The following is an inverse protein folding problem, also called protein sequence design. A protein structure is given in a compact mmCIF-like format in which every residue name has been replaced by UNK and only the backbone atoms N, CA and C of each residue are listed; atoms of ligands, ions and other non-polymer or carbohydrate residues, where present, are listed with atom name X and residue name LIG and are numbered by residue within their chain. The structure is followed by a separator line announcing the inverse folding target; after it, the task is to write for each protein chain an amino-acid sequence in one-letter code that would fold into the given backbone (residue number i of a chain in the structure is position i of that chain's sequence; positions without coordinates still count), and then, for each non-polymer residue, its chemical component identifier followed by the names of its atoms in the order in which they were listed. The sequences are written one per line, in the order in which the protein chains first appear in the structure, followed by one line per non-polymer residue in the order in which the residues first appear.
data_IF_497043010112
#
_entry.id   IF_497043010112
#
_cell.length_a   1.000
_cell.length_b   1.000
_cell.length_c   1.000
_cell.angle_alpha   90.00
_cell.angle_beta   90.00
_cell.angle_gamma   90.00
#
_symmetry.space_group_name_H-M   'P 1'
#
loop_
_entity.id
_entity.type
_entity.pdbx_description
1 polymer ?
#
# COMPACT_ATOMS: atom_id res chain seq x y z
N UNK A 1 21.66 -38.24 28.23
CA UNK A 1 21.61 -37.62 27.35
C UNK A 1 20.48 -37.60 26.52
N UNK A 2 19.25 -36.60 27.25
CA UNK A 2 18.10 -36.61 26.63
C UNK A 2 18.06 -35.90 25.28
N UNK A 3 17.44 -36.83 24.40
CA UNK A 3 16.79 -36.32 22.82
C UNK A 3 16.02 -35.31 22.95
N UNK A 4 15.92 -33.95 22.98
CA UNK A 4 15.39 -33.00 22.51
C UNK A 4 14.59 -33.05 21.60
N UNK A 5 13.60 -33.73 21.90
CA UNK A 5 12.61 -34.18 20.43
C UNK A 5 12.25 -33.33 19.70
N UNK A 6 12.74 -33.63 18.53
CA UNK A 6 12.37 -32.93 17.12
C UNK A 6 11.28 -31.90 16.85
N UNK A 7 10.06 -32.65 17.55
CA UNK A 7 8.39 -32.80 17.87
C UNK A 7 8.36 -31.24 18.35
N UNK A 8 8.48 -31.05 19.52
CA UNK A 8 8.67 -30.02 20.19
C UNK A 8 9.43 -28.70 19.01
N UNK A 9 10.19 -28.87 18.61
CA UNK A 9 11.14 -27.95 17.61
C UNK A 9 10.18 -27.34 16.21
N UNK A 10 9.53 -28.25 15.61
CA UNK A 10 8.27 -28.21 14.71
C UNK A 10 7.20 -27.71 14.66
N UNK A 11 6.63 -28.18 16.68
CA UNK A 11 5.33 -27.77 16.89
C UNK A 11 5.71 -25.59 17.07
N UNK A 12 6.34 -25.26 17.48
CA UNK A 12 7.28 -23.68 17.79
C UNK A 12 7.17 -22.69 16.50
N UNK A 13 7.80 -23.81 15.34
CA UNK A 13 8.29 -23.45 13.92
C UNK A 13 6.82 -22.91 13.45
N UNK A 14 5.94 -23.84 13.64
CA UNK A 14 4.94 -23.51 12.43
C UNK A 14 3.59 -22.29 13.61
N UNK A 15 4.01 -22.68 14.74
CA UNK A 15 2.98 -21.52 15.70
C UNK A 15 3.87 -20.31 15.36
N UNK A 16 4.93 -20.40 15.16
CA UNK A 16 5.63 -18.99 15.16
C UNK A 16 5.51 -18.42 13.66
N UNK A 17 5.44 -19.41 12.06
CA UNK A 17 5.03 -19.35 10.58
C UNK A 17 3.29 -18.89 10.69
N UNK A 18 2.55 -19.68 11.55
CA UNK A 18 1.12 -19.78 11.31
C UNK A 18 0.53 -18.67 12.30
N UNK A 19 0.96 -18.07 13.12
CA UNK A 19 0.16 -17.36 14.02
C UNK A 19 -1.22 -16.62 13.65
N UNK A 20 -1.93 -16.46 14.04
CA UNK A 20 -3.29 -15.66 13.82
C UNK A 20 -2.92 -14.65 13.48
N UNK A 21 -3.46 -13.20 12.77
CA UNK A 21 -3.22 -11.97 13.40
C UNK A 21 -3.92 -11.82 14.40
N UNK A 22 -4.28 -10.36 14.88
CA UNK A 22 -4.43 -9.77 16.18
C UNK A 22 -6.12 -9.37 15.84
N UNK A 23 -6.68 -9.72 16.43
CA UNK A 23 -8.30 -9.68 16.23
C UNK A 23 -8.06 -8.01 16.94
N UNK A 24 -9.28 -7.27 16.50
CA UNK A 24 -9.73 -5.88 16.71
C UNK A 24 -9.75 -5.84 18.70
N UNK A 25 -9.06 -4.12 18.40
CA UNK A 25 -8.84 -3.75 19.87
C UNK A 25 -7.67 -4.35 20.82
N UNK A 26 -7.25 -5.51 20.13
CA UNK A 26 -5.77 -5.89 20.94
C UNK A 26 -4.83 -4.65 20.43
N UNK A 27 -4.10 -4.16 21.40
CA UNK A 27 -3.39 -3.16 21.37
C UNK A 27 -2.13 -3.58 21.79
N UNK A 28 -0.81 -3.39 21.75
CA UNK A 28 0.58 -3.19 22.20
C UNK A 28 0.65 -2.10 22.32
N UNK A 29 1.17 -2.20 23.59
CA UNK A 29 1.71 -0.86 24.91
C UNK A 29 2.77 -0.82 24.52
N UNK A 30 3.50 0.49 23.91
CA UNK A 30 5.10 0.20 23.66
C UNK A 30 5.62 0.38 22.43
N UNK A 31 4.46 -0.08 21.36
CA UNK A 31 4.83 -0.40 20.15
C UNK A 31 5.84 0.87 18.86
N UNK A 32 6.97 0.45 18.62
CA UNK A 32 7.93 0.91 17.67
C UNK A 32 7.96 0.73 16.53
N UNK A 33 8.09 1.96 15.53
CA UNK A 33 8.30 1.16 13.76
C UNK A 33 9.59 0.12 14.15
N UNK A 34 9.19 -1.00 13.44
CA UNK A 34 10.22 -1.49 13.10
C UNK A 34 10.90 -1.32 11.99
N UNK A 35 12.61 -1.76 11.54
CA UNK A 35 13.05 -1.70 10.37
C UNK A 35 12.35 -2.10 8.86
N UNK A 36 11.80 -3.54 9.33
CA UNK A 36 11.02 -3.96 8.48
C UNK A 36 9.86 -3.46 7.89
N UNK A 37 9.33 -1.91 8.32
CA UNK A 37 7.82 -1.25 8.33
C UNK A 37 9.02 -0.08 7.33
N UNK A 38 9.97 0.19 8.20
CA UNK A 38 10.70 1.27 7.03
C UNK A 38 11.11 1.27 5.84
N UNK A 39 11.71 -0.32 6.09
CA UNK A 39 12.27 -0.49 4.45
C UNK A 39 10.60 -0.80 3.76
N UNK A 40 9.91 -0.80 4.01
CA UNK A 40 8.53 -1.26 3.43
C UNK A 40 8.50 -0.11 2.77
N UNK A 41 8.12 1.37 3.69
CA UNK A 41 7.82 2.68 3.30
C UNK A 41 8.63 3.40 2.08
N UNK A 42 10.26 2.65 2.26
CA UNK A 42 10.92 2.60 0.91
C UNK A 42 10.48 2.62 -0.05
N UNK A 43 10.32 1.16 -0.23
CA UNK A 43 9.73 0.49 -1.48
C UNK A 43 8.85 1.50 -1.99
N UNK A 44 7.85 1.36 -1.26
CA UNK A 44 6.70 3.15 -1.82
C UNK A 44 7.03 4.27 -2.51
N UNK A 45 8.15 4.69 -2.19
CA UNK A 45 8.62 5.78 -1.85
C UNK A 45 9.41 5.52 -3.64
N UNK A 46 9.94 4.11 -3.71
CA UNK A 46 10.69 4.29 -5.01
C UNK A 46 9.67 3.79 -5.72
N UNK A 47 8.29 3.38 -5.45
CA UNK A 47 7.40 3.41 -6.89
C UNK A 47 6.74 4.82 -6.93
N UNK A 48 6.91 5.47 -5.83
CA UNK A 48 6.19 7.18 -6.21
C UNK A 48 7.33 7.84 -6.87
N UNK A 49 8.96 7.80 -6.69
CA UNK A 49 9.78 8.01 -7.88
C UNK A 49 9.44 8.12 -9.22
N UNK A 50 9.19 6.61 -9.49
CA UNK A 50 9.00 6.28 -10.75
C UNK A 50 7.96 6.77 -11.27
N UNK A 51 6.98 6.89 -10.66
CA UNK A 51 5.60 7.95 -11.23
C UNK A 51 5.99 9.71 -11.21
N UNK A 52 6.59 10.12 -10.85
CA UNK A 52 7.22 11.57 -10.92
C UNK A 52 7.96 11.80 -11.91
N UNK A 53 9.20 10.86 -11.89
CA UNK A 53 9.96 10.81 -13.21
C UNK A 53 9.45 11.37 -14.09
N UNK A 54 8.19 10.05 -14.57
CA UNK A 54 7.14 10.05 -15.91
C UNK A 54 6.79 11.48 -16.10
N UNK A 55 6.37 12.23 -14.94
CA UNK A 55 5.87 13.27 -14.91
C UNK A 55 7.15 14.80 -15.03
N UNK A 56 7.73 14.56 -14.76
CA UNK A 56 8.91 15.21 -14.74
C UNK A 56 9.38 15.90 -16.37
N UNK A 57 9.28 14.58 -17.44
CA UNK A 57 9.83 14.92 -18.69
C UNK A 57 8.71 15.52 -19.29
N UNK A 58 7.61 15.24 -18.50
CA UNK A 58 6.28 16.03 -19.60
C UNK A 58 5.39 16.87 -18.65
N UNK A 59 5.54 17.83 -18.64
CA UNK A 59 4.69 18.50 -17.54
C UNK A 59 3.26 19.45 -18.51
N UNK A 60 2.19 18.63 -18.47
CA UNK A 60 0.85 19.36 -18.66
C UNK A 60 0.08 18.82 -18.19
N UNK A 61 -1.25 19.38 -18.06
CA UNK A 61 -2.19 19.39 -17.02
C UNK A 61 -2.68 17.96 -17.11
N UNK A 62 -2.63 16.87 -18.42
CA UNK A 62 -2.92 15.85 -18.20
C UNK A 62 -2.13 14.96 -17.80
N UNK A 63 -0.92 14.81 -17.79
CA UNK A 63 0.23 14.30 -17.23
C UNK A 63 0.28 14.80 -15.44
N UNK A 64 -0.33 15.65 -15.20
CA UNK A 64 -0.38 15.99 -13.82
C UNK A 64 -1.79 15.19 -13.45
N UNK A 65 -3.27 14.97 -13.80
CA UNK A 65 -4.15 14.53 -13.33
C UNK A 65 -3.67 12.96 -13.55
N UNK A 66 -3.29 12.05 -14.46
CA UNK A 66 -2.76 10.85 -14.68
C UNK A 66 -1.71 10.67 -13.46
N UNK A 67 -0.49 11.53 -13.03
CA UNK A 67 0.21 11.05 -11.61
C UNK A 67 -0.28 11.26 -10.77
N UNK A 68 -1.81 12.26 -10.55
CA UNK A 68 -2.58 12.42 -9.05
C UNK A 68 -3.16 11.05 -9.06
N UNK A 69 -3.96 10.54 -10.16
CA UNK A 69 -4.48 9.06 -9.73
C UNK A 69 -3.41 8.14 -9.86
N UNK A 70 -2.22 7.94 -10.37
CA UNK A 70 -1.42 6.75 -9.91
C UNK A 70 -0.79 7.08 -8.28
N UNK A 71 -1.03 8.22 -8.04
CA UNK A 71 -0.12 8.35 -6.72
C UNK A 71 -1.03 8.63 -5.85
N UNK A 72 -2.23 8.64 -5.77
CA UNK A 72 -3.00 8.34 -4.83
C UNK A 72 -3.76 6.48 -4.85
N UNK A 73 -3.66 5.51 -6.06
CA UNK A 73 -3.51 4.19 -5.95
C UNK A 73 -2.86 4.18 -5.15
N UNK A 74 -1.28 4.15 -5.29
CA UNK A 74 0.02 3.72 -4.40
C UNK A 74 -0.05 4.54 -3.16
N UNK A 75 -0.73 5.21 -2.49
CA UNK A 75 -0.94 5.95 -1.20
C UNK A 75 -2.14 5.66 -0.47
N UNK A 76 -3.04 5.18 -0.80
CA UNK A 76 -4.12 4.65 -0.51
C UNK A 76 -3.89 2.79 -0.25
N UNK A 77 -2.77 2.17 -1.04
CA UNK A 77 -1.99 0.62 -1.01
C UNK A 77 -1.08 0.94 0.05
N UNK A 78 -0.35 2.17 0.87
CA UNK A 78 0.31 2.62 1.87
C UNK A 78 -0.43 2.54 2.96
N UNK A 79 -1.20 3.45 3.14
CA UNK A 79 -2.09 4.03 4.14
C UNK A 79 -2.68 2.29 4.36
N UNK A 80 -3.16 1.42 3.75
CA UNK A 80 -4.46 0.07 3.83
C UNK A 80 -2.76 -0.52 4.43
N UNK A 81 -1.81 -0.84 3.97
CA UNK A 81 -0.68 -1.82 4.48
C UNK A 81 -0.27 -1.51 5.81
N UNK A 82 0.31 -0.08 6.11
CA UNK A 82 0.32 0.68 7.39
C UNK A 82 -0.67 0.65 8.53
N UNK A 83 -1.63 0.56 8.32
CA UNK A 83 -3.10 0.40 9.30
C UNK A 83 -2.95 -0.85 9.88
N UNK A 84 -2.93 -2.11 8.40
CA UNK A 84 -2.97 -3.21 8.87
C UNK A 84 -2.10 -3.84 9.37
N UNK A 85 -0.62 -3.24 9.31
CA UNK A 85 0.64 -3.52 10.44
C UNK A 85 0.35 -3.06 11.58
N UNK A 86 -0.55 -1.81 11.89
CA UNK A 86 -0.12 -1.69 12.96
C UNK A 86 -1.63 -2.22 14.00
N UNK A 87 -2.52 -2.25 13.16
CA UNK A 87 -3.94 -2.87 13.92
C UNK A 87 -3.74 -4.69 14.20
N UNK A 88 -2.88 -5.25 13.29
CA UNK A 88 -3.28 -6.29 13.18
C UNK A 88 -1.89 -7.46 13.23
N UNK A 89 -0.68 -6.61 12.91
CA UNK A 89 0.47 -7.06 12.89
C UNK A 89 1.25 -7.72 13.62
N UNK A 90 1.94 -8.82 14.04
CA UNK A 90 2.64 -9.38 15.02
C UNK A 90 4.39 -9.47 14.41
N UNK A 91 5.14 -9.39 15.13
CA UNK A 91 6.30 -9.74 14.96
C UNK A 91 6.76 -11.38 15.14
N UNK A 92 5.54 -12.09 14.43
CA UNK A 92 6.18 -13.35 14.21
C UNK A 92 6.50 -13.71 11.93
N UNK A 93 6.73 -14.65 11.67
CA UNK A 93 7.15 -15.15 10.48
C UNK A 93 6.43 -14.90 9.68
N UNK A 94 4.85 -15.04 9.50
CA UNK A 94 4.02 -14.95 9.17
C UNK A 94 3.65 -13.36 8.58
N UNK A 95 3.74 -12.32 9.56
CA UNK A 95 4.09 -11.10 8.78
C UNK A 95 4.96 -10.58 8.20
N UNK A 96 6.32 -11.26 8.25
CA UNK A 96 7.61 -10.65 7.99
C UNK A 96 7.53 -11.18 6.36
N UNK A 97 7.06 -12.63 6.26
CA UNK A 97 6.75 -13.47 5.01
C UNK A 97 6.22 -12.60 3.77
N UNK A 98 5.05 -12.28 4.72
CA UNK A 98 3.40 -11.31 3.55
C UNK A 98 4.18 -9.68 3.30
N UNK A 99 4.75 -9.31 4.30
CA UNK A 99 5.64 -8.22 4.07
C UNK A 99 6.27 -8.37 3.10
N UNK A 100 7.27 -9.23 2.80
CA UNK A 100 8.28 -9.03 1.83
C UNK A 100 7.71 -9.67 0.61
N UNK A 101 6.35 -10.89 0.36
CA UNK A 101 5.69 -10.98 -0.77
C UNK A 101 5.49 -9.35 -1.04
N UNK A 102 4.69 -8.46 -0.30
CA UNK A 102 4.04 -7.15 -0.82
C UNK A 102 5.34 -6.41 -1.14
N UNK A 103 6.40 -6.45 -0.96
CA UNK A 103 7.48 -5.83 -1.30
C UNK A 103 7.68 -6.08 -2.40
N UNK A 104 7.98 -7.82 -2.88
CA UNK A 104 8.13 -8.09 -4.24
C UNK A 104 6.98 -7.45 -5.20
N UNK A 105 6.13 -7.35 -4.69
CA UNK A 105 4.87 -7.06 -6.03
C UNK A 105 5.07 -5.46 -6.18
N UNK A 106 5.11 -4.60 -4.81
CA UNK A 106 5.14 -3.19 -5.15
C UNK A 106 6.70 -3.07 -5.99
N UNK A 107 7.87 -3.78 -5.87
CA UNK A 107 9.24 -3.80 -6.83
C UNK A 107 8.67 -4.48 -8.41
N UNK A 108 7.92 -5.16 -8.45
CA UNK A 108 7.26 -5.61 -10.22
C UNK A 108 6.47 -4.35 -10.05
N UNK A 109 5.53 -3.31 -9.46
CA UNK A 109 4.39 -2.27 -9.51
C UNK A 109 5.65 -1.07 -10.08
N UNK A 110 7.02 -1.01 -9.76
CA UNK A 110 7.60 0.00 -9.92
C UNK A 110 7.95 0.02 -11.35
N UNK A 111 8.38 -1.20 -11.99
CA UNK A 111 8.60 -1.83 -13.09
C UNK A 111 7.42 -0.71 -14.46
N UNK A 112 6.34 -0.86 -13.67
CA UNK A 112 5.31 -0.27 -14.64
C UNK A 112 4.72 0.55 -14.59
N UNK A 113 5.29 1.84 -13.34
CA UNK A 113 3.99 2.88 -12.57
C UNK A 113 4.71 3.96 -13.24
N UNK A 114 6.25 4.04 -14.14
CA UNK A 114 6.23 5.31 -15.06
C UNK A 114 5.23 5.02 -16.37
N UNK A 115 4.75 4.26 -17.05
CA UNK A 115 4.21 4.05 -18.30
C UNK A 115 2.62 3.82 -17.65
N UNK A 116 2.20 3.84 -16.45
CA UNK A 116 0.73 3.47 -16.17
C UNK A 116 -0.19 3.99 -16.68
N UNK A 117 -0.03 5.09 -17.09
CA UNK A 117 -1.40 6.08 -17.50
C UNK A 117 -1.36 5.38 -19.57
N UNK A 118 -0.37 5.24 -19.78
CA UNK A 118 -0.20 4.67 -21.13
C UNK A 118 -0.39 3.23 -21.58
N UNK A 119 0.71 2.50 -22.16
CA UNK A 119 1.16 1.47 -22.60
C UNK A 119 1.29 0.25 -21.46
N UNK A 120 1.87 0.68 -20.14
CA UNK A 120 2.04 0.34 -19.07
C UNK A 120 1.09 -0.14 -18.30
N UNK A 121 0.07 0.48 -18.46
CA UNK A 121 -1.82 0.39 -17.45
C UNK A 121 -2.22 -1.07 -17.59
N UNK A 122 -2.12 -1.72 -18.47
CA UNK A 122 -3.00 -2.85 -17.90
C UNK A 122 -1.98 -4.26 -16.92
N UNK A 123 -0.74 -4.03 -17.18
CA UNK A 123 0.01 -5.21 -16.17
C UNK A 123 0.18 -3.99 -15.04
N UNK A 124 0.19 -2.66 -15.04
CA UNK A 124 0.32 -1.95 -13.94
C UNK A 124 -1.12 -2.65 -13.19
N UNK A 125 -2.26 -2.57 -13.89
CA UNK A 125 -3.44 -2.98 -13.25
C UNK A 125 -3.33 -4.17 -12.49
N UNK A 126 -2.77 -4.95 -13.43
CA UNK A 126 -2.84 -6.46 -13.20
C UNK A 126 -2.16 -6.76 -11.47
N UNK A 127 -0.82 -6.33 -11.81
CA UNK A 127 -0.10 -6.49 -10.81
C UNK A 127 -0.61 -5.67 -9.38
N UNK A 128 -1.61 -4.35 -9.00
CA UNK A 128 -1.97 -3.48 -8.45
C UNK A 128 -3.21 -4.05 -7.60
N UNK A 129 -3.98 -4.67 -8.95
CA UNK A 129 -5.06 -5.71 -8.17
C UNK A 129 -4.30 -6.86 -7.32
N UNK A 130 -2.87 -7.46 -7.56
CA UNK A 130 -2.35 -8.78 -7.07
C UNK A 130 -2.11 -8.22 -5.78
N UNK A 131 -1.70 -7.28 -5.10
CA UNK A 131 -1.32 -6.31 -4.15
C UNK A 131 -2.49 -6.12 -3.50
N UNK A 132 -3.55 -5.75 -3.93
CA UNK A 132 -4.80 -5.22 -3.38
C UNK A 132 -5.54 -6.55 -2.83
N UNK A 133 -5.32 -8.03 -3.76
CA UNK A 133 -5.79 -9.04 -3.55
C UNK A 133 -5.51 -9.59 -1.94
N UNK A 134 -4.10 -9.71 -1.80
CA UNK A 134 -3.19 -10.01 -0.81
C UNK A 134 -3.70 -9.11 0.53
N UNK A 135 -3.72 -7.56 -0.05
CA UNK A 135 -4.79 -7.13 1.20
C UNK A 135 -6.14 -7.74 1.83
N UNK A 136 -7.10 -7.72 0.72
CA UNK A 136 -8.10 -8.06 1.26
C UNK A 136 -8.44 -9.60 1.91
N UNK A 137 -7.32 -10.80 1.03
CA UNK A 137 -6.87 -11.76 2.05
C UNK A 137 -6.72 -11.43 3.73
N UNK A 138 -5.90 -10.36 4.16
CA UNK A 138 -5.26 -10.43 5.05
C UNK A 138 -6.67 -9.74 5.83
N UNK A 139 -7.35 -8.40 5.54
CA UNK A 139 -8.30 -8.24 6.21
C UNK A 139 -9.35 -9.11 6.67
N UNK A 140 -9.60 -10.42 5.39
CA UNK A 140 -10.41 -11.57 5.54
C UNK A 140 -10.00 -12.43 6.87
N UNK A 141 -8.65 -12.20 6.88
CA UNK A 141 -8.19 -13.18 7.88
C UNK A 141 -8.06 -12.72 9.45
N UNK A 142 -8.30 -11.70 9.21
CA UNK A 142 -9.12 -10.83 10.86
C UNK A 142 -10.03 -10.77 11.26
N UNK A 143 -11.18 -10.75 10.06
CA UNK A 143 -12.36 -10.64 9.77
C UNK A 143 -12.81 -12.24 10.58
N UNK A 144 -12.25 -12.87 9.95
CA UNK A 144 -12.05 -14.63 10.37
C UNK A 144 -12.27 -15.18 11.87
N UNK A 145 -10.57 -14.40 12.60
CA UNK A 145 -10.22 -14.17 14.13
C UNK A 145 -11.18 -13.39 14.69
N UNK A 146 -11.79 -12.22 14.24
CA UNK A 146 -12.85 -11.71 15.20
C UNK A 146 -14.16 -12.15 15.83
N UNK A 147 -14.64 -13.33 14.79
CA UNK A 147 -15.69 -14.42 15.13
C UNK A 147 -15.56 -15.44 16.00
N UNK A 148 -14.59 -15.32 16.91
CA UNK A 148 -14.28 -16.22 18.17
C UNK A 148 -13.92 -15.08 19.26
N UNK A 149 -14.43 -13.74 19.40
CA UNK A 149 -14.24 -13.14 20.83
C UNK A 149 -14.38 -11.69 20.11
N UNK A 150 -14.97 -10.99 18.98
CA UNK A 150 -15.00 -9.79 18.77
C UNK A 150 -15.95 -9.48 17.83
N UNK A 151 -17.27 -9.81 18.02
CA UNK A 151 -18.07 -10.12 17.41
C UNK A 151 -18.74 -8.98 16.47
N UNK A 152 -18.98 -7.72 17.12
CA UNK A 152 -18.83 -6.70 17.09
C UNK A 152 -18.45 -5.53 15.89
N UNK A 153 -17.17 -6.72 15.50
CA UNK A 153 -16.15 -6.17 14.11
C UNK A 153 -16.35 -6.70 12.73
N UNK A 154 -17.14 -7.87 13.29
CA UNK A 154 -17.58 -9.01 11.97
C UNK A 154 -18.18 -8.50 10.80
N UNK A 155 -19.32 -7.76 11.60
CA UNK A 155 -20.31 -7.07 10.62
C UNK A 155 -19.35 -5.58 9.33
N UNK A 156 -18.63 -4.99 10.04
CA UNK A 156 -17.83 -3.81 9.56
C UNK A 156 -17.20 -4.71 9.05
N UNK A 157 -16.00 -5.43 9.33
CA UNK A 157 -14.97 -5.56 8.68
C UNK A 157 -15.25 -6.42 7.13
N UNK A 158 -16.75 -7.31 7.36
CA UNK A 158 -16.89 -8.03 6.30
C UNK A 158 -17.08 -6.70 5.37
N UNK A 159 -18.27 -5.95 5.50
CA UNK A 159 -18.53 -4.47 4.58
C UNK A 159 -17.31 -4.32 3.83
N UNK A 160 -15.99 -3.46 4.75
CA UNK A 160 -14.36 -3.50 4.67
C UNK A 160 -13.85 -4.41 3.25
N UNK A 161 -13.89 -5.37 3.43
CA UNK A 161 -13.45 -6.62 2.94
C UNK A 161 -14.62 -6.81 1.43
N UNK A 162 -15.43 -6.54 1.66
CA UNK A 162 -16.48 -6.89 0.50
C UNK A 162 -16.25 -5.09 -0.28
N UNK A 163 -16.03 -4.04 0.12
CA UNK A 163 -15.71 -3.29 -0.41
C UNK A 163 -14.45 -3.03 -1.82
N UNK A 164 -13.26 -3.92 -0.49
CA UNK A 164 -11.99 -4.21 -1.23
C UNK A 164 -12.24 -4.85 -2.46
N UNK A 165 -13.02 -6.29 -2.34
CA UNK A 165 -13.11 -7.13 -3.04
C UNK A 165 -13.88 -6.56 -4.45
N UNK A 166 -14.25 -5.36 -4.29
CA UNK A 166 -15.19 -4.70 -5.65
C UNK A 166 -14.32 -4.03 -5.80
N UNK A 167 -13.49 -3.37 -5.77
CA UNK A 167 -12.11 -2.59 -5.59
C UNK A 167 -11.38 -3.43 -6.27
N UNK A 168 -10.84 -4.90 -6.25
CA UNK A 168 -9.95 -5.45 -6.89
C UNK A 168 -10.34 -6.17 -8.17
N UNK A 169 -12.00 -6.02 -8.16
CA UNK A 169 -12.59 -6.53 -9.84
C UNK A 169 -12.79 -5.74 -10.48
N UNK A 170 -12.82 -3.99 -10.02
CA UNK A 170 -13.12 -2.68 -11.04
C UNK A 170 -11.93 -3.42 -11.36
N UNK A 171 -10.75 -2.57 -10.76
CA UNK A 171 -8.94 -2.79 -10.96
C UNK A 171 -8.38 -3.97 -12.28
N UNK A 172 -9.38 -4.94 -12.19
CA UNK A 172 -8.92 -5.95 -13.01
C UNK A 172 -9.89 -5.51 -14.13
N UNK A 173 -10.93 -5.68 -14.25
CA UNK A 173 -11.78 -4.90 -15.25
C UNK A 173 -11.08 -4.23 -16.15
N UNK A 174 -10.63 -2.46 -15.56
CA UNK A 174 -9.96 -1.64 -15.98
C UNK A 174 -8.86 -1.91 -16.88
N UNK A 175 -7.85 -3.48 -16.88
CA UNK A 175 -6.73 -3.62 -17.31
C UNK A 175 -7.19 -4.26 -18.93
N UNK A 176 -8.64 -4.59 -19.33
CA UNK A 176 -9.13 -4.84 -20.23
C UNK A 176 -10.20 -3.32 -21.22
N UNK A 177 -9.40 -2.29 -20.84
CA UNK A 177 -10.21 -0.91 -20.89
C UNK A 177 -9.08 0.19 -21.58
N UNK A 178 -9.80 0.38 -22.63
CA UNK A 178 -8.63 1.77 -23.18
C UNK A 178 -8.41 2.83 -21.93
N UNK A 179 -6.83 3.16 -22.06
CA UNK A 179 -6.52 4.15 -21.40
C UNK A 179 -7.15 4.79 -21.09
N UNK A 180 -8.13 6.01 -21.15
CA UNK A 180 -8.53 6.72 -20.65
C UNK A 180 -9.81 6.60 -19.64
N UNK A 181 -10.86 5.56 -20.20
CA UNK A 181 -11.80 4.57 -19.57
C UNK A 181 -11.20 3.85 -18.58
N UNK A 182 -9.83 3.32 -18.50
CA UNK A 182 -8.81 2.74 -17.10
C UNK A 182 -8.79 3.80 -16.25
N UNK A 183 -7.98 4.80 -16.34
CA UNK A 183 -7.79 6.00 -15.65
C UNK A 183 -8.92 6.37 -14.48
N UNK A 184 -10.25 6.89 -15.66
CA UNK A 184 -11.91 6.70 -14.87
C UNK A 184 -11.95 5.73 -13.78
N UNK A 185 -11.93 4.94 -14.35
CA UNK A 185 -11.90 3.45 -13.20
C UNK A 185 -11.42 3.81 -11.95
N UNK A 186 -9.75 4.00 -12.63
CA UNK A 186 -8.56 4.37 -10.89
C UNK A 186 -9.17 5.43 -10.15
N UNK A 187 -9.63 6.56 -11.12
CA UNK A 187 -9.90 7.70 -10.13
C UNK A 187 -11.48 7.60 -9.13
N UNK A 188 -12.30 7.05 -9.95
CA UNK A 188 -13.64 6.83 -8.93
C UNK A 188 -13.15 5.78 -7.79
N UNK A 189 -11.89 4.56 -8.33
CA UNK A 189 -11.68 3.59 -7.39
C UNK A 189 -11.16 4.07 -6.02
N UNK A 190 -10.33 5.13 -6.63
CA UNK A 190 -9.29 5.91 -5.38
C UNK A 190 -10.44 6.73 -4.48
N UNK A 191 -11.48 7.72 -5.35
CA UNK A 191 -12.43 8.39 -4.41
C UNK A 191 -13.18 7.56 -3.96
N UNK A 192 -13.66 6.73 -4.10
CA UNK A 192 -14.75 5.74 -3.54
C UNK A 192 -13.91 5.25 -2.10
N UNK A 193 -12.75 4.58 -2.04
CA UNK A 193 -11.90 4.60 -0.55
C UNK A 193 -11.77 5.68 -0.09
N UNK A 194 -11.16 6.89 -0.44
CA UNK A 194 -11.16 8.25 -0.19
C UNK A 194 -12.46 8.37 0.72
N UNK A 195 -13.52 8.46 0.25
CA UNK A 195 -15.06 8.97 0.89
C UNK A 195 -15.54 8.40 1.85
N UNK A 196 -15.07 6.92 1.55
CA UNK A 196 -15.64 5.56 2.36
C UNK A 196 -14.70 6.12 3.69
N UNK A 197 -13.48 6.44 3.65
CA UNK A 197 -12.63 6.41 5.03
C UNK A 197 -13.29 8.18 5.50
N UNK A 198 -13.56 8.71 4.81
CA UNK A 198 -14.17 10.09 5.36
C UNK A 198 -15.12 10.67 6.33
N UNK A 199 -16.35 9.48 5.28
CA UNK A 199 -17.44 9.72 5.78
C UNK A 199 -17.80 9.20 7.34
N UNK A 200 -17.84 9.48 7.92
CA UNK A 200 -18.50 9.06 9.94
C UNK A 200 -19.50 8.49 9.63
N UNK A 201 -19.79 7.06 10.43
CA UNK A 201 -20.81 6.34 10.53
C UNK A 201 -20.64 4.82 9.55
N UNK A 202 -19.97 5.50 8.46
CA UNK A 202 -19.70 3.76 7.42
C UNK A 202 -18.85 3.20 7.71
N UNK A 203 -19.11 2.17 7.65
CA UNK A 203 -18.19 0.72 8.36
C UNK A 203 -16.44 0.69 8.15
N UNK A 204 -16.05 1.22 6.92
CA UNK A 204 -14.42 1.47 7.20
C UNK A 204 -14.44 3.10 8.23
N UNK A 205 -15.01 3.79 8.09
CA UNK A 205 -14.57 4.78 9.24
C UNK A 205 -14.62 4.30 10.70
N UNK A 206 -15.60 3.65 11.07
CA UNK A 206 -16.21 2.53 12.81
C UNK A 206 -14.97 1.75 12.79
N UNK A 207 -14.52 1.49 11.59
CA UNK A 207 -12.83 0.67 11.95
C UNK A 207 -11.92 1.35 12.34
N UNK A 208 -11.51 2.13 11.46
CA UNK A 208 -10.63 2.97 12.15
C UNK A 208 -10.99 3.99 13.19
N UNK A 209 -12.04 4.31 13.21
CA UNK A 209 -12.61 5.65 14.92
C UNK A 209 -12.65 4.66 16.27
N UNK A 210 -12.52 2.82 15.73
CA UNK A 210 -12.55 2.46 17.17
C UNK A 210 -10.93 2.24 17.88
N UNK A 211 -9.90 2.85 16.80
CA UNK A 211 -8.13 2.63 17.00
C UNK A 211 -7.75 4.45 17.41
N UNK A 212 -7.40 4.94 18.18
CA UNK A 212 -7.14 5.90 18.23
C UNK A 212 -5.63 5.81 17.83
N UNK A 213 -4.65 6.86 16.88
CA UNK A 213 -4.05 7.09 16.40
C UNK A 213 -2.56 6.43 17.41
N UNK A 214 -1.79 5.54 17.09
CA UNK A 214 -1.05 5.31 17.90
C UNK A 214 0.34 6.27 17.92
N UNK A 215 1.07 6.82 18.52
CA UNK A 215 2.54 7.18 18.56
C UNK A 215 3.23 6.59 16.95
N UNK A 216 3.32 5.49 17.41
CA UNK A 216 4.05 5.16 16.10
C UNK A 216 3.60 5.12 14.90
N UNK A 217 1.91 5.20 14.84
CA UNK A 217 1.58 5.43 13.11
C UNK A 217 1.84 7.02 13.00
N UNK A 218 1.59 7.86 13.85
CA UNK A 218 1.93 9.33 13.51
C UNK A 218 3.48 9.78 12.97
N UNK A 219 4.41 8.70 14.15
CA UNK A 219 5.88 8.75 13.93
C UNK A 219 6.23 8.35 12.11
N UNK A 220 5.38 7.20 11.76
CA UNK A 220 5.61 6.17 10.50
C UNK A 220 5.66 7.48 9.36
N UNK A 221 3.45 8.10 9.83
CA UNK A 221 3.20 8.85 8.39
C UNK A 221 3.80 10.25 8.39
N UNK A 222 4.53 10.76 9.54
CA UNK A 222 5.54 11.98 9.44
C UNK A 222 6.92 11.42 8.71
N UNK A 223 7.48 10.39 8.80
CA UNK A 223 8.68 9.71 8.04
C UNK A 223 8.45 9.15 6.65
N UNK A 224 7.44 9.09 6.42
CA UNK A 224 6.75 8.82 5.19
C UNK A 224 6.92 9.99 3.89
N UNK A 225 5.95 10.90 4.68
CA UNK A 225 5.84 12.28 4.33
C UNK A 225 6.99 12.54 4.12
N UNK A 226 7.94 13.24 4.93
CA UNK A 226 9.18 13.58 4.91
C UNK A 226 10.15 12.70 3.56
N UNK A 227 10.28 11.45 3.60
CA UNK A 227 11.08 10.69 2.06
C UNK A 227 10.53 11.23 1.46
N UNK A 228 9.17 11.25 0.79
CA UNK A 228 8.32 11.66 -0.34
C UNK A 228 8.18 12.88 -0.09
N UNK A 229 8.49 13.96 0.07
CA UNK A 229 9.15 15.03 -0.11
C UNK A 229 10.33 15.13 -0.43
N UNK A 230 11.38 14.55 -0.06
CA UNK A 230 13.08 14.39 -0.40
C UNK A 230 13.29 13.90 -1.97
N UNK A 231 12.23 12.94 -2.21
CA UNK A 231 12.12 12.06 -3.52
C UNK A 231 11.38 12.83 -4.52
N UNK A 232 10.89 13.74 -4.22
CA UNK A 232 9.71 15.10 -5.30
C UNK A 232 11.09 16.21 -5.47
N UNK A 233 11.90 16.41 -4.31
CA UNK A 233 12.95 17.66 -4.43
C UNK A 233 14.23 17.17 -5.36
N UNK A 234 14.27 15.70 -5.09
CA UNK A 234 15.46 14.72 -5.85
C UNK A 234 15.18 15.40 -7.73
N UNK A 235 13.68 14.80 -7.88
CA UNK A 235 13.05 14.64 -8.92
C UNK A 235 13.39 16.10 -9.76
N UNK A 236 12.82 17.10 -8.91
CA UNK A 236 13.01 18.44 -9.56
C UNK A 236 14.17 18.61 -9.80
N UNK A 237 15.15 18.91 -8.77
CA UNK A 237 16.45 19.19 -9.07
C UNK A 237 17.29 18.31 -10.06
N UNK A 238 17.06 17.48 -10.49
CA UNK A 238 17.61 16.22 -11.85
C UNK A 238 16.86 16.76 -12.94
N UNK A 239 15.47 17.41 -13.02
CA UNK A 239 14.78 17.63 -14.05
C UNK A 239 15.27 19.14 -14.64
N UNK A 240 15.43 20.36 -13.47
CA UNK A 240 16.50 21.59 -13.85
C UNK A 240 17.55 21.56 -14.42
N UNK A 241 18.40 20.49 -13.47
CA UNK A 241 19.76 20.11 -14.02
C UNK A 241 20.14 19.61 -15.23
N UNK A 242 19.21 18.88 -15.89
CA UNK A 242 18.58 18.66 -17.37
C UNK A 242 18.21 19.60 -18.12
N UNK A 243 17.45 20.38 -17.84
CA UNK A 243 17.31 21.64 -18.28
C UNK A 243 18.34 22.50 -19.27
N UNK A 244 19.05 22.65 -18.22
CA UNK A 244 20.36 23.64 -18.10
C UNK A 244 21.21 23.41 -18.71
N UNK A 245 21.85 21.92 -19.10
CA UNK A 245 22.32 21.30 -20.33
C UNK A 245 22.07 21.67 -21.26
N UNK A 246 21.28 21.08 -21.54
CA UNK A 246 20.56 21.29 -22.89
C UNK A 246 20.08 22.62 -23.47
N UNK A 247 20.24 23.77 -22.62
CA UNK A 247 20.41 25.03 -22.85
C UNK A 247 21.79 25.74 -23.89
N UNK A 248 22.51 25.05 -22.67
CA UNK A 248 24.06 25.40 -22.96
C UNK A 248 24.50 24.76 -24.51
N UNK A 249 24.29 23.37 -24.77
CA UNK A 249 24.20 22.54 -25.87
C UNK A 249 23.48 23.42 -26.86
N UNK A 250 22.89 24.38 -26.79
CA UNK A 250 22.47 25.08 -27.78
C UNK A 250 22.87 26.23 -28.00
N UNK A 251 23.43 26.80 -27.03
CA UNK A 251 24.47 28.22 -27.14
C UNK A 251 25.74 27.88 -27.23
N UNK A 252 26.22 26.24 -27.32
CA UNK A 252 27.87 26.90 -28.18
C UNK A 252 27.71 25.68 -29.28
N UNK A 253 26.72 25.78 -30.15
CA UNK A 253 26.92 24.98 -31.57
C UNK A 253 26.60 26.24 -32.57
#
# INVERSE_FOLDING_TARGET
VEAVTDDGTRGRLAQWLWSPPRPHGETIAGRTVSFLELFYDLVYVAVIGQASHHLAEHVTLRSTAEFGVVFALIWIAWVNGSLYLELHGREDGRTRLVVFAQMGILVLLAVFTADAADGGGRPFALVYAAFLAVMTWLWYSVRRQDQWGHTEFVAPAGRYVAGMSVGVAAIVVSSFLPADARLIVWACAALGWLVGMALPGRSAGRLYQAVPPSESLVERFGLFTIIVLGEVVFVCVDGLSAHDRDTKTITTG
#
